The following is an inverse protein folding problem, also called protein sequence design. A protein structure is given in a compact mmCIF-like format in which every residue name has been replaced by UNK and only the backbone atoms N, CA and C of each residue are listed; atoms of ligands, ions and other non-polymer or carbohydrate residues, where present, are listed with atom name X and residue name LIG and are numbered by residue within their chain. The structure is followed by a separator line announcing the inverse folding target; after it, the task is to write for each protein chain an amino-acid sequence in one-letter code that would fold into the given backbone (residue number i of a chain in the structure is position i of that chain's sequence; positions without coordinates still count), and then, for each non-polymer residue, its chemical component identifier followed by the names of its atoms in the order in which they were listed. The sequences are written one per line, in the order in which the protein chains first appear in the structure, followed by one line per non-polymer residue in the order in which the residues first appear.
data_IF_977627808291
#
_entry.id   IF_977627808291
#
_cell.length_a   1.000
_cell.length_b   1.000
_cell.length_c   1.000
_cell.angle_alpha   90.00
_cell.angle_beta   90.00
_cell.angle_gamma   90.00
#
_symmetry.space_group_name_H-M   'P 1'
#
loop_
_entity.id
_entity.type
_entity.pdbx_description
1 polymer ?
#
# COMPACT_ATOMS: atom_id res chain seq x y z
N UNK A 1 -12.87 11.73 13.05
CA UNK A 1 -11.53 11.25 13.49
C UNK A 1 -11.23 10.13 11.93
N UNK A 2 -9.78 10.54 11.70
CA UNK A 2 -9.42 9.73 10.39
C UNK A 2 -9.45 8.04 10.53
N UNK A 3 -10.84 7.35 10.75
CA UNK A 3 -10.63 5.73 10.63
C UNK A 3 -10.92 5.21 9.57
N UNK A 4 -10.26 4.60 9.43
CA UNK A 4 -9.91 3.75 8.19
C UNK A 4 -11.77 3.10 8.20
N UNK A 5 -12.82 2.95 7.28
CA UNK A 5 -13.70 2.15 6.56
C UNK A 5 -13.50 1.55 6.09
N UNK A 6 -12.58 1.78 4.61
CA UNK A 6 -12.45 0.50 3.76
C UNK A 6 -11.42 0.67 3.06
N UNK A 7 -11.22 -0.66 3.25
CA UNK A 7 -9.55 -0.34 1.90
C UNK A 7 -10.34 -1.71 0.43
N UNK A 8 -9.75 -1.24 -0.45
CA UNK A 8 -10.20 -1.67 -1.70
C UNK A 8 -8.55 -1.97 -2.45
N UNK A 9 -8.30 -2.82 -3.19
CA UNK A 9 -7.41 -3.05 -4.41
C UNK A 9 -7.60 -3.36 -5.72
N UNK A 10 -7.02 -3.46 -6.90
CA UNK A 10 -7.28 -3.36 -7.97
C UNK A 10 -6.14 -3.86 -8.82
N UNK A 11 -6.04 -4.62 -9.53
CA UNK A 11 -4.92 -4.86 -10.90
C UNK A 11 -4.80 -3.63 -11.98
N UNK A 12 -3.55 -3.15 -11.93
CA UNK A 12 -3.93 -1.97 -13.18
C UNK A 12 -2.22 -2.53 -13.75
N UNK A 13 -2.06 -1.54 -14.85
CA UNK A 13 -0.73 -1.91 -15.46
C UNK A 13 -0.06 -0.28 -15.33
N UNK A 14 1.85 -1.31 -15.06
CA UNK A 14 2.75 -0.11 -14.75
C UNK A 14 2.95 0.67 -16.32
N UNK A 15 3.91 1.84 -16.18
CA UNK A 15 4.53 2.15 -17.37
C UNK A 15 5.35 1.65 -18.35
N UNK A 16 5.27 0.29 -17.96
CA UNK A 16 6.15 -1.06 -19.12
C UNK A 16 5.00 -2.11 -19.40
N UNK A 17 3.90 -1.69 -19.56
CA UNK A 17 2.72 -2.69 -19.21
C UNK A 17 2.63 -4.01 -18.69
N UNK A 18 3.34 -4.12 -17.43
CA UNK A 18 3.33 -4.98 -16.41
C UNK A 18 2.40 -5.03 -15.43
N UNK A 19 1.49 -5.81 -14.92
CA UNK A 19 0.59 -5.74 -14.14
C UNK A 19 1.46 -5.20 -12.47
N UNK A 20 0.55 -4.22 -12.26
CA UNK A 20 0.75 -3.74 -10.24
C UNK A 20 -0.22 -3.96 -9.43
N UNK A 21 -0.51 -3.33 -8.71
CA UNK A 21 -1.50 -3.25 -7.38
C UNK A 21 -1.67 -1.80 -6.94
N UNK A 22 -2.89 -1.40 -7.47
CA UNK A 22 -3.43 -0.22 -7.03
C UNK A 22 -4.56 -0.39 -5.95
N UNK A 23 -4.15 0.52 -4.89
CA UNK A 23 -5.02 0.39 -3.01
C UNK A 23 -5.61 1.31 -2.86
N UNK A 24 -7.15 1.62 -2.70
CA UNK A 24 -7.74 2.72 -2.26
C UNK A 24 -7.84 2.00 -0.97
N UNK A 25 -7.87 3.46 0.26
CA UNK A 25 -8.78 3.84 1.68
C UNK A 25 -9.33 4.72 1.39
N UNK A 26 -10.89 4.23 2.47
CA UNK A 26 -11.61 5.31 2.56
C UNK A 26 -11.92 5.84 4.25
N UNK A 27 -12.11 6.53 4.94
CA UNK A 27 -12.10 6.72 6.09
C UNK A 27 -13.63 7.45 6.08
N UNK A 28 -13.93 6.89 7.42
CA UNK A 28 -14.95 7.41 7.88
C UNK A 28 -15.50 8.42 7.95
N UNK A 29 -14.59 9.95 7.80
CA UNK A 29 -14.44 11.27 7.47
C UNK A 29 -15.35 11.30 5.96
N UNK A 30 -15.44 10.43 5.22
CA UNK A 30 -15.42 10.40 3.67
C UNK A 30 -14.04 11.09 2.77
N UNK A 31 -13.24 10.43 3.36
CA UNK A 31 -11.72 10.84 2.85
C UNK A 31 -11.40 9.72 2.02
N UNK A 32 -11.36 9.80 0.70
CA UNK A 32 -10.81 8.71 -0.16
C UNK A 32 -9.22 8.64 -0.81
N UNK A 33 -8.51 7.79 -0.73
CA UNK A 33 -7.35 8.56 -0.82
C UNK A 33 -6.67 6.98 -2.18
N UNK A 34 -5.36 7.15 -3.05
CA UNK A 34 -5.45 5.71 -3.53
C UNK A 34 -3.68 5.64 -3.66
N UNK A 35 -2.99 5.16 -3.75
CA UNK A 35 -1.32 4.27 -4.00
C UNK A 35 -1.60 3.90 -5.19
N UNK A 36 -0.96 3.88 -6.42
CA UNK A 36 -0.53 2.34 -7.38
C UNK A 36 0.89 2.12 -6.70
N UNK A 37 1.71 0.98 -6.66
CA UNK A 37 2.65 0.72 -6.18
C UNK A 37 3.63 0.45 -7.62
N UNK A 38 4.89 1.12 -7.43
CA UNK A 38 5.91 1.02 -8.71
C UNK A 38 6.42 -0.80 -8.57
N UNK A 39 6.77 -1.26 -9.77
CA UNK A 39 7.29 -2.40 -9.77
C UNK A 39 9.18 -2.17 -9.57
N UNK A 40 9.61 -3.06 -9.42
CA UNK A 40 11.39 -2.81 -9.86
C UNK A 40 11.31 -3.59 -11.20
N UNK A 41 12.48 -3.43 -12.03
CA UNK A 41 13.40 -3.82 -13.00
C UNK A 41 14.21 -5.02 -12.23
N UNK A 42 14.79 -5.10 -11.16
CA UNK A 42 15.61 -5.79 -10.54
C UNK A 42 15.01 -5.94 -9.38
N UNK A 43 15.27 -7.39 -8.50
CA UNK A 43 15.09 -7.63 -7.52
C UNK A 43 16.51 -8.03 -6.73
N UNK A 44 17.47 -7.63 -5.63
CA UNK A 44 18.14 -8.17 -4.80
C UNK A 44 18.27 -8.93 -3.74
N UNK A 45 18.75 -9.99 -3.49
CA UNK A 45 18.34 -11.35 -2.57
C UNK A 45 18.15 -10.53 -1.44
N UNK A 46 18.05 -9.47 -1.18
CA UNK A 46 18.16 -9.22 0.82
C UNK A 46 16.45 -8.06 -0.02
N UNK A 47 16.37 -8.18 -0.95
CA UNK A 47 14.99 -7.35 -0.68
C UNK A 47 13.82 -7.94 -0.56
N UNK A 48 12.58 -6.97 -0.40
CA UNK A 48 11.44 -7.12 0.06
C UNK A 48 10.79 -7.53 -1.25
N UNK A 49 9.61 -8.72 -1.34
CA UNK A 49 9.21 -9.47 -2.32
C UNK A 49 8.01 -9.56 -2.81
N UNK A 50 8.32 -8.78 -3.98
CA UNK A 50 7.01 -8.28 -5.29
C UNK A 50 6.05 -10.04 -5.18
N UNK A 51 4.94 -9.70 -4.79
CA UNK A 51 4.06 -11.42 -5.17
C UNK A 51 4.05 -10.94 -6.17
N UNK A 52 4.06 -12.04 -7.27
CA UNK A 52 3.50 -12.63 -8.70
C UNK A 52 2.67 -14.14 -8.50
N UNK A 53 2.12 -13.64 -9.40
CA UNK A 53 0.65 -14.75 -9.74
C UNK A 53 1.61 -16.16 -10.52
N UNK A 54 2.48 -15.79 -11.10
CA UNK A 54 3.38 -16.88 -12.01
C UNK A 54 2.08 -16.99 -13.37
N UNK A 55 2.77 -18.64 -14.03
CA UNK A 55 1.43 -18.92 -15.16
C UNK A 55 1.72 -18.51 -16.06
N UNK A 56 0.19 -18.33 -16.89
CA UNK A 56 0.63 -18.05 -17.86
C UNK A 56 0.26 -16.47 -18.38
N UNK A 57 -0.90 -16.39 -18.27
CA UNK A 57 -1.18 -14.32 -17.76
C UNK A 57 -0.19 -13.59 -17.07
N UNK A 58 -0.35 -12.23 -18.19
CA UNK A 58 1.14 -11.75 -18.26
C UNK A 58 2.37 -11.91 -18.08
N UNK A 59 2.72 -13.28 -18.77
CA UNK A 59 3.77 -13.95 -18.80
C UNK A 59 4.62 -14.13 -17.52
N UNK A 60 3.61 -14.39 -16.56
CA UNK A 60 3.82 -14.81 -14.92
C UNK A 60 3.90 -13.53 -14.21
N UNK A 61 3.52 -12.25 -14.70
CA UNK A 61 3.65 -11.13 -14.09
C UNK A 61 2.27 -10.41 -13.61
N UNK A 62 1.41 -11.45 -13.64
CA UNK A 62 0.29 -11.37 -12.86
C UNK A 62 0.56 -10.56 -11.17
N UNK A 63 -0.70 -9.84 -10.64
CA UNK A 63 -0.54 -9.53 -8.99
C UNK A 63 -2.33 -10.07 -8.71
N UNK A 64 -2.80 -10.60 -9.01
CA UNK A 64 -4.51 -11.20 -8.57
C UNK A 64 -3.90 -11.79 -7.12
N UNK A 65 -2.79 -12.41 -6.35
CA UNK A 65 -2.81 -13.19 -5.38
C UNK A 65 -2.31 -11.66 -4.30
N UNK A 66 -1.70 -11.12 -4.94
CA UNK A 66 -1.45 -9.41 -3.94
C UNK A 66 -2.72 -8.74 -3.75
N UNK A 67 -3.33 -8.87 -5.15
CA UNK A 67 -4.94 -8.47 -4.28
C UNK A 67 -5.54 -8.83 -3.91
N UNK A 68 -5.71 -9.81 -3.42
CA UNK A 68 -6.52 -11.16 -2.80
C UNK A 68 -6.30 -10.44 -1.27
N UNK A 69 -5.12 -10.40 -1.22
CA UNK A 69 -4.16 -10.53 0.15
C UNK A 69 -4.76 -9.21 0.49
N UNK A 70 -4.86 -8.17 0.04
CA UNK A 70 -4.96 -6.77 0.11
C UNK A 70 -7.11 -6.87 0.78
N UNK A 71 -7.36 -7.70 -0.20
CA UNK A 71 -8.74 -7.46 -0.28
C UNK A 71 -9.59 -8.63 1.45
N UNK A 72 -8.40 -9.60 1.30
CA UNK A 72 -9.22 -10.94 2.30
C UNK A 72 -8.81 -10.83 3.52
N UNK A 73 -7.27 -10.63 3.52
CA UNK A 73 -6.44 -10.50 5.07
C UNK A 73 -6.09 -9.04 5.51
N UNK A 74 -5.32 -8.38 4.82
CA UNK A 74 -4.71 -6.46 5.15
C UNK A 74 -6.39 -6.05 5.27
N UNK A 75 -7.49 -6.02 4.61
CA UNK A 75 -8.46 -5.19 4.80
C UNK A 75 -9.23 -5.34 6.51
N UNK A 76 -9.62 -6.49 6.84
CA UNK A 76 -10.08 -6.77 7.99
C UNK A 76 -9.13 -6.67 9.25
N UNK A 77 -7.69 -7.00 9.05
CA UNK A 77 -6.55 -6.51 9.97
C UNK A 77 -6.70 -4.75 10.40
N UNK A 78 -6.83 -3.91 9.09
CA UNK A 78 -6.64 -2.45 9.29
C UNK A 78 -7.97 -1.86 9.34
N UNK A 79 -9.04 -2.23 8.96
CA UNK A 79 -10.22 -1.43 9.20
C UNK A 79 -10.44 -1.24 10.87
N UNK A 80 -10.99 0.01 10.77
CA UNK A 80 -11.09 0.39 12.48
C UNK A 80 -10.11 0.83 13.40
N UNK A 81 -8.78 0.89 12.69
CA UNK A 81 -7.56 1.55 13.01
C UNK A 81 -7.64 3.06 12.95
N UNK A 82 -6.73 4.05 13.48
CA UNK A 82 -6.76 5.54 12.95
C UNK A 82 -6.01 5.11 11.62
N UNK A 83 -6.16 6.09 10.80
CA UNK A 83 -5.37 6.78 9.64
C UNK A 83 -4.06 7.08 9.90
N UNK A 84 -4.51 8.20 10.99
CA UNK A 84 -3.13 9.26 11.56
C UNK A 84 -2.24 7.92 12.32
N UNK A 85 -2.61 6.75 12.60
CA UNK A 85 -1.11 6.22 13.52
C UNK A 85 -0.77 5.18 12.76
N UNK A 86 0.18 6.01 11.93
CA UNK A 86 0.70 5.01 10.62
C UNK A 86 1.57 4.43 11.16
N UNK A 87 2.57 4.47 12.06
CA UNK A 87 3.29 3.40 12.66
C UNK A 87 2.31 2.44 13.05
N UNK A 88 1.17 2.61 13.81
CA UNK A 88 0.11 1.27 14.31
C UNK A 88 0.01 0.28 13.01
N UNK A 89 -0.55 0.96 12.14
CA UNK A 89 -0.97 0.48 10.63
C UNK A 89 -0.16 -0.13 10.28
N UNK A 90 1.39 0.21 9.83
CA UNK A 90 2.59 -0.67 9.11
C UNK A 90 2.85 -1.52 10.23
N UNK A 91 3.23 -1.65 11.76
CA UNK A 91 3.12 -2.55 12.29
C UNK A 91 2.28 -4.14 12.03
N UNK A 92 0.85 -3.38 12.00
CA UNK A 92 -0.46 -4.51 11.73
C UNK A 92 0.11 -5.27 10.39
N UNK A 93 0.75 -4.57 9.66
CA UNK A 93 0.71 -5.13 8.10
C UNK A 93 2.03 -6.27 8.04
N UNK A 94 3.10 -5.72 8.62
CA UNK A 94 4.28 -6.74 9.46
C UNK A 94 3.60 -7.86 10.03
N UNK A 95 3.09 -7.95 11.04
CA UNK A 95 2.98 -9.33 11.79
C UNK A 95 2.26 -10.42 11.55
N UNK A 96 0.85 -9.02 10.54
CA UNK A 96 0.25 -9.95 9.45
C UNK A 96 0.90 -10.84 8.67
N UNK A 97 1.59 -10.19 7.71
CA UNK A 97 2.36 -11.14 7.14
C UNK A 97 3.70 -12.28 7.53
N UNK A 98 4.25 -11.64 8.79
CA UNK A 98 4.77 -12.77 9.42
C UNK A 98 6.24 -13.34 9.27
N UNK A 99 6.57 -12.87 7.94
CA UNK A 99 7.76 -13.08 7.29
C UNK A 99 8.79 -11.74 7.23
N UNK A 100 10.39 -11.75 7.43
CA UNK A 100 11.18 -10.73 7.22
C UNK A 100 11.36 -10.19 5.68
N UNK A 101 10.74 -10.49 4.88
CA UNK A 101 11.08 -9.97 3.25
C UNK A 101 9.79 -10.19 3.05
N UNK A 102 8.51 -10.13 3.67
CA UNK A 102 7.09 -9.79 2.86
C UNK A 102 6.56 -10.45 1.68
N UNK A 103 6.90 -11.93 1.99
CA UNK A 103 7.03 -12.74 0.84
C UNK A 103 5.56 -13.49 0.64
N UNK A 104 5.16 -13.64 2.00
CA UNK A 104 3.87 -14.33 2.60
C UNK A 104 2.18 -13.78 1.78
N UNK A 105 2.40 -11.81 2.14
CA UNK A 105 1.27 -11.26 1.42
C UNK A 105 1.98 -10.30 0.64
N UNK A 106 2.90 -10.15 0.09
CA UNK A 106 3.69 -9.50 -1.06
C UNK A 106 3.97 -8.37 -0.56
N UNK A 107 4.89 -7.79 -0.89
CA UNK A 107 5.60 -6.32 -0.13
C UNK A 107 5.03 -5.37 -1.15
N UNK A 108 4.31 -5.78 -2.32
CA UNK A 108 3.27 -4.50 -3.37
C UNK A 108 1.93 -4.56 -2.41
N UNK A 109 1.83 -5.86 -1.33
CA UNK A 109 0.22 -5.77 -1.31
C UNK A 109 0.22 -4.32 -0.44
N UNK A 110 1.25 -4.66 1.02
CA UNK A 110 1.83 -4.05 2.24
C UNK A 110 2.38 -2.51 1.90
N UNK A 111 2.98 -2.70 0.94
CA UNK A 111 3.73 -0.92 0.59
C UNK A 111 2.05 -0.30 -0.04
N UNK A 112 1.14 -0.83 -0.81
CA UNK A 112 -0.12 -0.40 -1.30
C UNK A 112 -1.02 0.05 -0.44
N UNK A 113 -0.99 -0.64 0.64
CA UNK A 113 -2.09 -0.21 1.90
C UNK A 113 -1.15 0.63 2.77
N UNK A 114 -0.09 0.92 3.27
CA UNK A 114 0.43 1.40 3.81
C UNK A 114 0.65 3.14 3.15
N UNK A 115 0.80 3.38 1.47
CA UNK A 115 0.78 4.40 1.20
C UNK A 115 -0.43 4.79 1.05
N UNK A 116 -1.82 4.20 0.61
CA UNK A 116 -3.03 4.45 0.62
C UNK A 116 -3.56 4.95 1.68
N UNK A 117 -3.21 4.81 3.16
CA UNK A 117 -3.35 4.97 4.39
C UNK A 117 -2.49 6.37 5.01
N UNK A 118 -1.60 6.80 4.61
CA UNK A 118 -0.67 7.81 4.53
C UNK A 118 -1.11 9.21 4.01
N UNK A 119 -1.46 8.68 2.47
CA UNK A 119 -2.60 9.81 1.39
C UNK A 119 -3.83 10.24 2.30
N UNK A 120 -4.18 9.13 2.43
CA UNK A 120 -5.80 9.45 3.27
C UNK A 120 -6.16 10.32 4.01
N UNK A 121 -4.93 9.78 5.13
CA UNK A 121 -4.64 10.53 6.42
C UNK A 121 -4.02 12.46 6.16
N UNK A 122 -2.94 12.46 5.23
CA UNK A 122 -2.89 13.90 4.61
C UNK A 122 -4.01 14.75 4.42
N UNK A 123 -4.89 13.75 3.46
CA UNK A 123 -5.93 14.82 2.93
C UNK A 123 -7.28 15.12 3.91
N UNK A 124 -7.45 14.01 5.01
CA UNK A 124 -8.26 14.45 6.15
C UNK A 124 -7.75 15.43 7.01
N UNK A 125 -6.71 15.89 7.15
CA UNK A 125 -5.90 16.53 7.99
C UNK A 125 -5.31 18.06 7.11
N UNK A 126 -5.84 18.17 5.61
CA UNK A 126 -5.80 18.71 5.18
C UNK A 126 -4.52 19.35 4.65
N UNK A 127 -3.79 18.56 4.80
CA UNK A 127 -2.45 18.65 4.45
C UNK A 127 -1.64 18.51 3.26
N UNK A 128 -0.98 19.19 2.78
CA UNK A 128 0.03 18.31 1.52
C UNK A 128 0.66 16.98 1.75
N UNK A 129 0.32 16.39 0.61
CA UNK A 129 1.36 14.43 1.79
C UNK A 129 2.64 14.81 2.30
N UNK A 130 3.73 16.02 1.54
CA UNK A 130 4.98 16.00 2.09
C UNK A 130 5.28 16.44 3.48
N UNK A 131 4.06 17.50 3.86
CA UNK A 131 4.19 18.13 5.14
C UNK A 131 3.20 17.12 5.69
N UNK A 132 2.41 16.35 5.99
CA UNK A 132 2.36 15.31 6.32
C UNK A 132 2.63 14.19 7.16
N UNK A 133 3.74 14.01 6.13
CA UNK A 133 4.97 13.04 6.48
C UNK A 133 5.96 13.86 7.18
N UNK A 134 6.63 14.78 6.44
CA UNK A 134 7.95 15.32 6.58
C UNK A 134 7.56 16.47 7.96
N UNK A 135 6.71 16.38 8.39
CA UNK A 135 6.17 17.82 9.71
C UNK A 135 6.53 19.13 9.03
N UNK A 136 6.75 19.73 10.11
CA UNK A 136 6.29 21.75 8.97
C UNK A 136 7.74 21.91 8.73
N UNK A 137 8.70 21.49 8.49
CA UNK A 137 10.01 21.46 7.93
C UNK A 137 10.32 21.12 6.54
N UNK A 138 9.22 19.89 6.26
CA UNK A 138 9.37 19.77 4.91
C UNK A 138 9.37 20.94 3.55
N UNK A 139 10.32 21.18 3.39
CA UNK A 139 10.55 21.92 2.26
C UNK A 139 11.73 21.94 1.28
N UNK A 140 12.62 21.32 1.78
CA UNK A 140 14.05 21.04 0.48
C UNK A 140 13.11 20.23 -1.11
N UNK A 141 13.67 21.39 -1.63
CA UNK A 141 13.18 20.31 -3.07
C UNK A 141 14.03 19.60 -3.57
N UNK A 142 14.35 18.03 -4.36
CA UNK A 142 15.58 17.29 -4.19
C UNK A 142 16.07 18.31 -5.57
N UNK A 143 17.25 17.97 -6.40
CA UNK A 143 17.79 18.24 -7.42
C UNK A 143 17.84 17.11 -8.68
#
# INVERSE_FOLDING_TARGET
MPIIEQVGAREILDSRGNPTVEVEVGLLDGTVARAAVPSGASTGEHEAVELRDGGSRYLGKGVQRAVEAVLDEIAPAVIGLGADEQRLVDQALLDLDGTADKSRLGANAILGVSLAVAKAAAQSAELPLFRYIGGPNAHILPV
#
